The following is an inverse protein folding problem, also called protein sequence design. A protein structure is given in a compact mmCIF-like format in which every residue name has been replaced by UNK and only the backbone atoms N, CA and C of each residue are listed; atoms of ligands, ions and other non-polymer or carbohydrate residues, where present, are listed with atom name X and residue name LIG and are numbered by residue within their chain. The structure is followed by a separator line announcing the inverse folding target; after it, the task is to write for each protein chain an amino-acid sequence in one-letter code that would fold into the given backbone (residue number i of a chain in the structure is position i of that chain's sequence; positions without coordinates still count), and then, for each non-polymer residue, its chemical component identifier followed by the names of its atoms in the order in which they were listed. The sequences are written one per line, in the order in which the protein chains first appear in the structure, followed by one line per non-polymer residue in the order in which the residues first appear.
data_IF_659391695709
#
_entry.id   IF_659391695709
#
_cell.length_a   1.000
_cell.length_b   1.000
_cell.length_c   1.000
_cell.angle_alpha   90.00
_cell.angle_beta   90.00
_cell.angle_gamma   90.00
#
_symmetry.space_group_name_H-M   'P 1'
#
loop_
_entity.id
_entity.type
_entity.pdbx_description
1 polymer ?
#
# COMPACT_ATOMS: atom_id res chain seq x y z
N UNK A 1 -0.24 -2.47 16.53
CA UNK A 1 -0.77 -3.81 16.58
C UNK A 1 -2.01 -3.53 16.67
N UNK A 2 -2.68 -4.38 15.43
CA UNK A 2 -4.06 -4.29 15.44
C UNK A 2 -5.23 -5.70 15.70
N UNK A 3 -5.82 -5.77 16.65
CA UNK A 3 -7.07 -6.88 16.71
C UNK A 3 -8.07 -6.71 17.20
N UNK A 4 -9.12 -7.89 17.61
CA UNK A 4 -10.36 -7.87 18.28
C UNK A 4 -10.59 -8.70 19.65
N UNK A 5 -9.53 -8.28 20.21
CA UNK A 5 -9.14 -9.41 21.74
C UNK A 5 -10.46 -9.47 22.71
N UNK A 6 -10.66 -8.21 22.53
CA UNK A 6 -12.20 -7.67 23.47
C UNK A 6 -13.37 -8.65 23.10
N UNK A 7 -13.51 -9.73 21.71
CA UNK A 7 -14.29 -10.80 21.33
C UNK A 7 -13.92 -11.53 21.26
N UNK A 8 -12.38 -11.96 19.98
CA UNK A 8 -12.20 -12.96 19.81
C UNK A 8 -10.79 -13.98 20.65
N UNK A 9 -10.91 -15.00 20.68
CA UNK A 9 -9.77 -15.65 21.18
C UNK A 9 -8.27 -15.56 20.45
N UNK A 10 -8.34 -15.90 19.17
CA UNK A 10 -7.42 -15.87 17.87
C UNK A 10 -6.75 -14.15 18.13
N UNK A 11 -7.54 -13.37 18.31
CA UNK A 11 -6.67 -11.87 18.70
C UNK A 11 -6.20 -11.44 20.10
N UNK A 12 -6.67 -12.08 21.30
CA UNK A 12 -6.25 -12.54 22.25
C UNK A 12 -4.88 -13.64 22.52
N UNK A 13 -4.95 -14.40 21.78
CA UNK A 13 -3.47 -15.25 21.24
C UNK A 13 -2.67 -14.39 20.42
N UNK A 14 -3.09 -13.41 19.16
CA UNK A 14 -2.12 -12.88 18.82
C UNK A 14 -1.17 -11.87 19.75
N UNK A 15 -2.44 -10.71 20.30
CA UNK A 15 -1.69 -9.93 21.40
C UNK A 15 -0.86 -10.10 22.40
N UNK A 16 -0.79 -11.41 22.68
CA UNK A 16 0.21 -12.56 23.51
C UNK A 16 1.36 -12.83 22.66
N UNK A 17 1.46 -13.19 21.78
CA UNK A 17 2.65 -13.19 20.43
C UNK A 17 3.50 -12.14 20.23
N UNK A 18 2.51 -11.34 20.08
CA UNK A 18 3.09 -10.39 20.03
C UNK A 18 3.90 -9.03 20.98
N UNK A 19 2.97 -9.08 22.15
CA UNK A 19 3.76 -9.00 23.59
C UNK A 19 4.99 -9.47 23.74
N UNK A 20 4.94 -11.20 23.54
CA UNK A 20 6.68 -12.22 23.47
C UNK A 20 7.29 -11.10 22.36
N UNK A 21 7.15 -11.64 21.32
CA UNK A 21 8.12 -10.97 20.49
C UNK A 21 8.36 -9.15 20.44
N UNK A 22 7.93 -8.32 21.28
CA UNK A 22 8.49 -6.87 21.35
C UNK A 22 9.53 -7.27 22.01
N UNK A 23 9.57 -7.72 22.96
CA UNK A 23 10.90 -8.09 24.01
C UNK A 23 12.20 -8.40 23.22
N UNK A 24 11.80 -8.85 22.28
CA UNK A 24 13.32 -8.98 21.41
C UNK A 24 13.94 -7.87 20.18
N UNK A 25 12.75 -6.80 20.27
CA UNK A 25 12.95 -5.36 19.95
C UNK A 25 12.26 -4.14 20.76
N UNK A 26 13.32 -4.03 21.66
CA UNK A 26 13.04 -2.68 22.84
C UNK A 26 13.10 -1.36 21.84
N UNK A 27 13.99 -1.44 21.05
CA UNK A 27 13.69 -0.07 20.28
C UNK A 27 12.44 0.53 19.40
N UNK A 28 11.59 -0.83 19.27
CA UNK A 28 10.51 -0.55 18.55
C UNK A 28 9.05 -0.46 18.98
N UNK A 29 8.69 0.44 19.57
CA UNK A 29 6.91 1.09 20.50
C UNK A 29 6.29 0.67 19.73
N UNK A 30 5.33 -0.82 20.57
CA UNK A 30 4.39 -1.49 20.11
C UNK A 30 2.98 -0.69 20.62
N UNK A 31 2.22 -0.03 20.50
CA UNK A 31 0.70 0.04 20.75
C UNK A 31 -0.35 -0.55 20.40
N UNK A 32 -1.43 -1.47 21.00
CA UNK A 32 -2.53 -1.96 20.75
C UNK A 32 -3.46 -1.15 20.19
N UNK A 33 -4.07 -1.59 19.67
CA UNK A 33 -5.51 -1.46 18.68
C UNK A 33 -6.66 -2.10 18.04
N UNK A 34 -8.08 -2.01 19.39
CA UNK A 34 -9.01 -2.65 18.21
C UNK A 34 -9.44 -2.26 16.85
N UNK A 35 -9.04 -3.30 16.32
CA UNK A 35 -9.90 -3.05 15.05
C UNK A 35 -10.48 -1.75 14.25
N UNK A 36 -11.72 -1.76 14.98
CA UNK A 36 -12.71 -0.71 15.05
C UNK A 36 -12.38 0.29 15.15
N UNK A 37 -11.75 0.96 16.33
CA UNK A 37 -11.03 2.22 16.52
C UNK A 37 -9.79 2.34 15.17
N UNK A 38 -8.94 1.93 14.82
CA UNK A 38 -8.12 1.45 13.76
C UNK A 38 -8.42 2.26 12.56
N UNK A 39 -9.81 1.37 12.27
CA UNK A 39 -10.39 2.11 10.85
C UNK A 39 -10.73 3.46 11.32
N UNK A 40 -11.45 4.07 12.34
CA UNK A 40 -11.86 5.59 12.63
C UNK A 40 -10.49 6.26 12.75
N UNK A 41 -9.43 5.88 13.27
CA UNK A 41 -8.32 6.19 13.15
C UNK A 41 -7.68 6.52 12.05
N UNK A 42 -7.61 5.84 11.09
CA UNK A 42 -7.08 5.58 9.71
C UNK A 42 -8.15 6.81 8.86
N UNK A 43 -9.12 6.64 8.63
CA UNK A 43 -9.92 7.94 8.17
C UNK A 43 -9.21 9.47 9.22
N UNK A 44 -9.32 9.49 10.46
CA UNK A 44 -9.06 10.71 11.10
C UNK A 44 -7.97 11.17 11.14
N UNK A 45 -6.68 10.22 11.25
CA UNK A 45 -5.47 11.00 11.46
C UNK A 45 -4.56 9.68 10.65
N UNK A 46 -4.45 9.64 9.90
CA UNK A 46 -3.75 7.77 8.99
C UNK A 46 -2.14 8.38 9.48
N UNK A 47 -1.70 9.69 9.97
CA UNK A 47 -0.13 10.24 9.52
C UNK A 47 0.28 9.88 11.37
N UNK A 48 -0.54 9.21 12.18
CA UNK A 48 -0.04 8.71 13.48
C UNK A 48 0.29 7.00 13.26
N UNK A 49 0.29 6.85 12.24
CA UNK A 49 0.92 5.25 11.80
C UNK A 49 2.15 5.17 11.22
N UNK A 50 2.82 4.68 11.72
CA UNK A 50 4.59 4.34 10.57
C UNK A 50 4.22 2.96 10.48
N UNK A 51 3.79 1.95 11.29
CA UNK A 51 3.90 0.67 10.79
C UNK A 51 2.22 0.22 11.47
N UNK A 52 1.12 -0.74 10.35
CA UNK A 52 0.49 -1.32 11.05
C UNK A 52 0.54 -2.72 10.95
N UNK A 53 0.48 -3.31 12.39
CA UNK A 53 0.78 -5.01 12.00
C UNK A 53 -0.64 -5.54 12.25
N UNK A 54 -1.22 -6.61 11.84
CA UNK A 54 -2.60 -7.47 11.45
C UNK A 54 -2.23 -8.67 11.26
N UNK A 55 -3.50 -9.44 11.77
CA UNK A 55 -3.61 -10.51 10.36
C UNK A 55 -4.31 -10.43 9.86
N UNK A 56 -4.67 -11.56 8.61
CA UNK A 56 -4.67 -11.43 7.20
C UNK A 56 -5.76 -10.49 7.00
N UNK A 57 -6.96 -10.67 7.71
CA UNK A 57 -8.04 -10.46 7.77
C UNK A 57 -8.91 -9.28 7.97
N UNK A 58 -8.54 -9.00 8.70
CA UNK A 58 -8.30 -7.51 9.24
C UNK A 58 -7.11 -6.30 8.75
N UNK A 59 -5.88 -6.67 8.00
CA UNK A 59 -5.18 -6.22 7.24
C UNK A 59 -5.65 -5.84 5.69
N UNK A 60 -6.15 -6.85 4.69
CA UNK A 60 -7.05 -6.35 4.05
C UNK A 60 -8.22 -5.49 4.21
N UNK A 61 -9.27 -5.53 5.22
CA UNK A 61 -9.79 -4.24 5.23
C UNK A 61 -9.39 -3.31 5.53
N UNK A 62 -8.55 -2.94 6.52
CA UNK A 62 -7.74 -1.96 6.82
C UNK A 62 -6.82 -1.01 5.51
N UNK A 63 -5.94 -2.01 4.64
CA UNK A 63 -5.61 -1.46 3.51
C UNK A 63 -6.47 -1.50 2.62
N UNK A 64 -7.54 -1.64 2.45
CA UNK A 64 -8.38 -1.59 1.55
C UNK A 64 -9.08 0.27 1.82
N UNK A 65 -9.29 -0.04 3.03
CA UNK A 65 -9.34 1.83 3.28
C UNK A 65 -8.60 2.89 3.71
N UNK A 66 -7.35 2.75 3.95
CA UNK A 66 -6.30 3.23 3.79
C UNK A 66 -5.87 3.47 2.28
N UNK A 67 -6.04 2.81 1.41
CA UNK A 67 -5.81 3.46 0.04
C UNK A 67 -6.50 4.51 -0.39
N UNK A 68 -7.84 4.34 0.69
CA UNK A 68 -8.84 5.85 0.18
C UNK A 68 -7.47 7.17 0.77
N UNK A 69 -7.74 7.25 1.30
CA UNK A 69 -6.59 8.19 1.81
C UNK A 69 -5.57 8.49 0.83
N UNK A 70 -5.44 7.98 -0.28
CA UNK A 70 -4.36 7.77 -1.45
C UNK A 70 -5.28 8.70 -2.77
N UNK A 71 -6.42 8.18 -2.47
CA UNK A 71 -7.71 8.72 -3.10
C UNK A 71 -8.65 7.51 -4.18
N UNK A 72 -7.34 6.23 -4.39
CA UNK A 72 -7.66 5.39 -5.19
C UNK A 72 -6.88 3.67 -4.76
N UNK A 73 -7.34 2.51 -4.85
CA UNK A 73 -7.06 1.60 -4.90
C UNK A 73 -5.96 1.11 -5.97
N UNK A 74 -6.11 2.17 -6.67
CA UNK A 74 -4.98 2.19 -7.81
C UNK A 74 -3.70 2.60 -7.53
N UNK A 75 -3.92 3.17 -6.42
CA UNK A 75 -2.14 3.39 -6.06
C UNK A 75 -1.83 2.66 -4.87
N UNK A 76 -2.29 1.67 -4.46
CA UNK A 76 -1.97 0.73 -3.52
C UNK A 76 -0.81 -0.67 -4.55
N UNK A 77 0.23 -0.68 -4.15
CA UNK A 77 1.21 -2.14 -4.33
C UNK A 77 1.13 -2.77 -3.21
N UNK A 78 1.70 -4.43 -3.46
CA UNK A 78 2.09 -5.03 -2.40
C UNK A 78 2.98 -5.76 -2.73
N UNK A 79 3.52 -6.87 -1.64
CA UNK A 79 3.98 -8.04 -1.95
C UNK A 79 3.72 -8.18 -0.98
N UNK A 80 3.95 -10.14 -0.88
CA UNK A 80 4.36 -11.40 -0.21
C UNK A 80 5.21 -11.57 -0.52
N UNK A 81 6.16 -11.64 1.20
CA UNK A 81 7.60 -12.03 1.41
C UNK A 81 7.95 -13.18 1.67
N UNK A 82 8.50 -14.09 1.20
CA UNK A 82 9.17 -15.37 2.32
C UNK A 82 10.67 -14.45 2.75
N UNK A 83 11.37 -15.43 3.85
CA UNK A 83 12.29 -15.10 4.89
C UNK A 83 13.69 -15.27 3.45
N UNK A 84 13.63 -15.46 2.97
CA UNK A 84 14.67 -15.08 1.75
C UNK A 84 14.32 -13.94 0.83
N UNK A 85 15.21 -13.84 -0.79
CA UNK A 85 14.51 -13.23 -1.47
C UNK A 85 13.45 -13.27 -2.37
N UNK A 86 12.70 -14.48 -2.32
CA UNK A 86 11.75 -14.96 -2.97
C UNK A 86 10.41 -14.14 -2.98
N UNK A 87 9.81 -13.42 -3.43
CA UNK A 87 8.80 -12.41 -3.68
C UNK A 87 7.49 -12.71 -4.37
N UNK A 88 6.02 -12.30 -4.20
CA UNK A 88 5.37 -12.32 -5.00
C UNK A 88 4.93 -10.90 -4.86
N UNK A 89 4.49 -10.26 -6.08
CA UNK A 89 4.52 -8.75 -6.20
C UNK A 89 3.16 -8.21 -7.01
N UNK A 90 2.42 -7.75 -6.43
CA UNK A 90 0.82 -7.52 -7.63
C UNK A 90 0.51 -5.60 -6.68
N UNK A 91 -0.43 -5.57 -7.48
CA UNK A 91 -1.14 -4.75 -7.28
C UNK A 91 -2.16 -4.96 -6.29
N UNK A 92 -2.74 -4.60 -5.02
CA UNK A 92 -3.90 -5.15 -3.98
C UNK A 92 -5.03 -5.23 -4.69
N UNK A 93 -5.19 -4.34 -6.04
CA UNK A 93 -6.59 -4.72 -6.58
C UNK A 93 -6.57 -5.67 -7.76
N UNK A 94 -8.06 -6.24 -7.75
CA UNK A 94 -8.53 -6.78 -8.95
C UNK A 94 -8.16 -6.72 -10.48
N UNK A 95 -8.53 -7.62 -11.14
CA UNK A 95 -8.98 -7.34 -12.87
C UNK A 95 -9.52 -6.38 -13.75
N UNK A 96 -10.33 -5.69 -12.56
CA UNK A 96 -11.26 -4.90 -13.03
C UNK A 96 -11.53 -5.25 -14.93
N UNK A 97 -12.93 -6.28 -14.31
CA UNK A 97 -13.04 -6.98 -16.00
C UNK A 97 -13.71 -5.87 -16.92
N UNK A 98 -14.52 -5.31 -16.26
CA UNK A 98 -15.50 -4.25 -16.72
C UNK A 98 -14.49 -2.66 -17.39
N UNK A 99 -13.64 -2.60 -17.02
CA UNK A 99 -12.90 -1.44 -17.58
C UNK A 99 -12.02 -1.93 -18.68
N UNK A 100 -11.55 -3.72 -18.84
CA UNK A 100 -10.65 -4.16 -19.34
C UNK A 100 -10.36 -3.44 -20.93
N UNK A 101 -9.89 -3.14 -21.37
CA UNK A 101 -9.27 -2.53 -22.85
C UNK A 101 -9.93 -1.31 -23.35
N UNK A 102 -10.00 0.00 -22.29
CA UNK A 102 -10.66 1.02 -22.24
C UNK A 102 -9.29 1.91 -22.38
N UNK A 103 -7.94 1.41 -21.65
CA UNK A 103 -6.77 2.23 -21.69
C UNK A 103 -7.43 3.32 -20.34
N UNK A 104 -8.05 2.88 -19.25
CA UNK A 104 -8.15 4.43 -18.47
C UNK A 104 -7.84 3.31 -16.91
N UNK A 105 -7.38 2.70 -16.67
CA UNK A 105 -6.93 2.03 -15.65
C UNK A 105 -6.06 2.82 -15.08
N UNK A 106 -5.66 2.81 -13.98
CA UNK A 106 -4.52 3.56 -13.22
C UNK A 106 -3.53 2.38 -12.99
N UNK A 107 -1.62 2.38 -13.57
CA UNK A 107 -1.12 1.78 -13.85
C UNK A 107 -0.17 1.87 -12.84
N UNK A 108 -0.17 3.09 -11.65
CA UNK A 108 0.88 2.91 -10.67
C UNK A 108 0.96 2.03 -9.48
N UNK A 109 0.00 1.25 -9.13
CA UNK A 109 -0.24 0.49 -7.95
C UNK A 109 0.88 -0.59 -8.55
N UNK A 110 0.74 -1.65 -9.92
CA UNK A 110 1.99 -1.89 -10.21
C UNK A 110 2.93 -1.62 -10.92
N UNK A 111 3.39 -0.64 -10.98
CA UNK A 111 4.70 0.15 -11.32
C UNK A 111 5.35 0.15 -10.20
N UNK A 112 4.76 0.60 -8.79
CA UNK A 112 5.21 0.36 -7.41
C UNK A 112 5.67 -1.02 -7.14
N UNK A 113 4.46 -1.99 -7.34
CA UNK A 113 4.85 -3.43 -7.18
C UNK A 113 6.10 -3.58 -7.82
N UNK A 114 6.50 -2.99 -8.92
CA UNK A 114 7.54 -3.70 -9.81
C UNK A 114 9.08 -2.64 -8.55
N UNK A 115 8.73 -1.41 -8.59
CA UNK A 115 9.93 -1.00 -7.35
C UNK A 115 10.04 -2.02 -5.92
N UNK A 116 9.36 -2.13 -5.88
CA UNK A 116 8.84 -3.26 -4.20
C UNK A 116 9.77 -4.40 -4.99
N UNK A 117 9.42 -5.36 -6.20
CA UNK A 117 10.41 -6.31 -7.09
C UNK A 117 11.80 -6.14 -6.12
N UNK A 118 12.25 -4.73 -7.34
CA UNK A 118 13.32 -4.37 -7.23
C UNK A 118 14.26 -4.44 -6.17
N UNK A 119 13.43 -3.54 -4.77
CA UNK A 119 13.96 -3.34 -3.67
C UNK A 119 14.32 -4.93 -3.06
N UNK A 120 13.25 -5.85 -2.87
CA UNK A 120 13.37 -6.67 -1.87
C UNK A 120 13.57 -7.92 -2.44
N UNK A 121 13.35 -8.37 -3.83
CA UNK A 121 13.99 -9.26 -4.45
C UNK A 121 15.59 -9.26 -4.93
N UNK A 122 15.69 -8.23 -5.64
CA UNK A 122 17.04 -7.81 -6.13
C UNK A 122 18.08 -6.75 -5.49
N UNK A 123 17.74 -6.20 -4.38
CA UNK A 123 18.67 -5.70 -3.40
C UNK A 123 19.01 -4.36 -4.25
N UNK A 124 18.13 -3.73 -5.39
CA UNK A 124 18.12 -2.97 -5.95
C UNK A 124 18.06 -1.06 -6.03
N UNK A 125 17.60 -1.21 -4.33
CA UNK A 125 17.48 0.31 -3.47
C UNK A 125 17.18 1.62 -4.45
N UNK A 126 18.64 1.62 -5.48
CA UNK A 126 18.29 3.07 -6.24
C UNK A 126 17.74 2.89 -7.33
N UNK A 127 18.01 2.03 -7.58
CA UNK A 127 16.57 1.97 -8.98
C UNK A 127 15.19 1.96 -8.63
N UNK A 128 14.89 1.09 -7.58
CA UNK A 128 13.54 1.29 -6.67
C UNK A 128 13.04 2.19 -6.13
N UNK A 129 14.11 3.36 -5.52
CA UNK A 129 14.22 4.59 -5.56
C UNK A 129 13.51 5.54 -6.56
N UNK A 130 14.06 5.31 -7.93
CA UNK A 130 14.50 6.19 -9.03
C UNK A 130 12.86 6.07 -9.65
N UNK A 131 12.25 5.09 -9.66
CA UNK A 131 10.94 4.48 -9.54
C UNK A 131 9.55 5.19 -9.06
N UNK A 132 10.08 4.93 -7.68
CA UNK A 132 9.16 6.01 -6.51
C UNK A 132 8.97 7.14 -6.88
N UNK A 133 10.48 8.12 -6.98
CA UNK A 133 10.20 9.70 -7.32
C UNK A 133 9.69 10.27 -8.59
N UNK A 134 9.78 9.18 -9.59
CA UNK A 134 9.39 9.37 -11.01
C UNK A 134 7.88 9.52 -10.63
N UNK A 135 7.32 8.37 -10.07
CA UNK A 135 5.62 8.66 -9.75
C UNK A 135 5.11 9.66 -8.88
N UNK A 136 6.15 10.46 -7.92
CA UNK A 136 6.17 11.10 -7.07
C UNK A 136 6.12 12.82 -8.06
N UNK A 137 7.09 12.73 -8.73
CA UNK A 137 6.81 13.65 -9.38
C UNK A 137 5.59 13.77 -10.59
N UNK A 138 5.29 12.73 -11.72
CA UNK A 138 4.33 12.60 -12.19
C UNK A 138 3.20 13.49 -11.35
N UNK A 139 2.75 12.52 -10.16
CA UNK A 139 1.60 13.43 -9.14
C UNK A 139 1.76 14.61 -8.78
N UNK A 140 3.34 15.09 -8.76
CA UNK A 140 3.46 16.74 -8.26
C UNK A 140 2.84 17.61 -9.16
N UNK A 141 3.17 17.32 -10.77
CA UNK A 141 3.15 17.57 -12.03
C UNK A 141 1.35 17.81 -12.39
N UNK A 142 0.26 17.43 -11.27
CA UNK A 142 -0.72 16.99 -11.56
C UNK A 142 -1.58 16.05 -12.13
N UNK A 143 -0.83 15.37 -13.18
CA UNK A 143 -0.94 14.13 -14.19
C UNK A 143 -1.94 12.94 -13.11
N UNK A 144 -2.72 12.82 -13.89
CA UNK A 144 -3.93 11.94 -13.27
C UNK A 144 -4.43 10.86 -13.84
N UNK A 145 -4.95 9.72 -13.99
CA UNK A 145 -5.77 8.90 -14.32
C UNK A 145 -6.84 9.02 -14.09
N UNK A 146 -8.38 9.13 -14.46
CA UNK A 146 -9.67 8.99 -14.25
C UNK A 146 -9.86 8.65 -12.69
N UNK A 147 -9.56 7.87 -12.00
CA UNK A 147 -9.84 7.22 -10.24
C UNK A 147 -9.25 8.45 -9.46
N UNK A 148 -8.24 9.45 -9.96
CA UNK A 148 -7.37 10.12 -8.85
C UNK A 148 -7.73 11.67 -9.59
N UNK A 149 -8.24 12.15 -10.63
CA UNK A 149 -8.79 13.20 -11.35
C UNK A 149 -9.71 14.17 -10.38
N UNK A 150 -9.08 15.05 -9.85
CA UNK A 150 -10.00 15.83 -9.88
C UNK A 150 -9.59 17.27 -10.80
N UNK A 151 -10.84 18.27 -11.08
CA UNK A 151 -10.68 19.73 -12.06
C UNK A 151 -9.60 20.55 -11.42
N UNK A 152 -9.11 20.91 -12.76
CA UNK A 152 -7.80 21.56 -12.44
C UNK A 152 -6.39 21.00 -12.99
N UNK A 153 -6.98 19.32 -13.00
CA UNK A 153 -5.25 18.85 -12.94
C UNK A 153 -5.84 17.82 -14.85
N UNK A 154 -4.43 17.52 -15.49
CA UNK A 154 -4.39 16.72 -16.55
C UNK A 154 -4.47 15.40 -16.43
N UNK A 155 -5.68 15.07 -17.25
CA UNK A 155 -6.31 13.94 -17.31
C UNK A 155 -5.91 12.78 -18.34
N UNK A 156 -5.22 11.88 -17.89
CA UNK A 156 -4.44 10.37 -18.88
C UNK A 156 -4.76 9.62 -18.69
N UNK A 157 -4.94 8.55 -19.97
CA UNK A 157 -4.79 7.42 -19.77
C UNK A 157 -3.72 6.56 -19.61
N UNK A 158 -4.08 5.26 -19.27
CA UNK A 158 -3.61 3.82 -18.27
C UNK A 158 -1.91 4.11 -19.12
N UNK A 159 -1.80 3.71 -20.83
CA UNK A 159 -0.90 4.37 -21.66
C UNK A 159 -0.06 5.36 -21.35
N UNK A 160 -0.41 6.54 -21.19
CA UNK A 160 0.11 8.14 -20.92
C UNK A 160 0.80 8.09 -19.86
N UNK A 161 0.02 7.39 -18.83
CA UNK A 161 0.36 7.79 -17.63
C UNK A 161 1.24 7.13 -17.22
N UNK A 162 1.88 5.83 -17.64
CA UNK A 162 3.23 4.87 -17.79
C UNK A 162 4.64 5.62 -18.68
N UNK A 163 3.80 6.32 -19.98
CA UNK A 163 5.27 7.34 -20.35
C UNK A 163 5.56 8.40 -19.50
N UNK A 164 4.34 9.18 -18.90
CA UNK A 164 4.53 10.14 -18.02
C UNK A 164 5.52 9.92 -16.68
N UNK A 165 5.44 8.66 -16.28
CA UNK A 165 6.71 7.97 -15.35
C UNK A 165 7.95 7.81 -16.09
N UNK A 166 8.00 6.91 -17.17
CA UNK A 166 9.64 6.64 -18.05
C UNK A 166 9.65 7.87 -18.05
N UNK A 167 9.49 9.21 -18.72
CA UNK A 167 10.20 10.33 -18.96
C UNK A 167 10.42 10.68 -17.76
N UNK A 168 10.38 10.40 -16.54
CA UNK A 168 10.61 11.38 -15.07
C UNK A 168 11.97 10.42 -14.42
N UNK A 169 12.28 8.83 -15.13
CA UNK A 169 13.35 8.01 -14.34
C UNK A 169 14.73 9.10 -14.78
#
# INVERSE_FOLDING_TARGET
SVDKANVLDTSRLWRKIVNEVAQDFPEVKVEHMLVDNCAMQLVKDPAQFDVVLTENMFGDILSDEASMVTGSIGMLSSASLREDSLGMYEPSHGSAPDIAGQNIANPLATILSAAMMLRYSFDMDEEAACIEKAVEKVLADNIRTVDIYKEGMTKVSTSQMGDAVVERL
#
